data_IF_766384285580
#
_entry.id   IF_766384285580
#
_cell.length_a   1.000
_cell.length_b   1.000
_cell.length_c   1.000
_cell.angle_alpha   90.00
_cell.angle_beta   90.00
_cell.angle_gamma   90.00
#
_symmetry.space_group_name_H-M   'P 1'
#
loop_
_entity.id
_entity.type
_entity.pdbx_description
1 polymer ?
#
# COMPACT_ATOMS: atom_id res chain seq x y z
N UNK A 1 2.46 48.68 19.03
CA UNK A 1 2.58 47.41 19.62
C UNK A 1 0.86 46.68 20.03
N UNK A 2 0.90 45.46 19.34
CA UNK A 2 -0.48 45.07 19.09
C UNK A 2 -1.36 44.74 20.56
N UNK A 3 -1.89 45.03 20.64
CA UNK A 3 -2.70 45.02 22.20
C UNK A 3 -3.96 43.82 21.82
N UNK A 4 -3.55 42.05 21.90
CA UNK A 4 -4.09 41.11 21.76
C UNK A 4 -5.43 40.74 22.67
N UNK A 5 -6.61 41.04 22.50
CA UNK A 5 -7.85 40.32 23.20
C UNK A 5 -8.26 39.42 23.32
N UNK A 6 -8.48 38.73 24.14
CA UNK A 6 -8.96 37.34 24.50
C UNK A 6 -10.38 36.97 24.68
N UNK A 7 -11.01 36.73 23.84
CA UNK A 7 -12.33 36.51 24.11
C UNK A 7 -12.68 35.28 25.49
N UNK A 8 -13.82 35.99 26.29
CA UNK A 8 -14.45 34.91 26.68
C UNK A 8 -16.13 34.87 26.58
N UNK A 9 -16.58 34.02 26.39
CA UNK A 9 -17.82 33.47 25.63
C UNK A 9 -18.62 34.26 26.89
N UNK A 10 -19.65 34.95 26.58
CA UNK A 10 -20.73 35.08 28.07
C UNK A 10 -21.49 33.81 27.67
N UNK A 11 -21.60 33.34 29.35
CA UNK A 11 -22.73 32.44 29.41
C UNK A 11 -23.89 32.60 29.12
N UNK A 12 -24.86 31.90 28.22
CA UNK A 12 -25.84 32.48 27.39
C UNK A 12 -26.74 32.32 28.87
N UNK A 13 -27.72 33.53 28.65
CA UNK A 13 -28.57 33.63 28.94
C UNK A 13 -29.71 32.67 28.72
N UNK A 14 -30.67 31.94 29.99
CA UNK A 14 -31.78 31.25 30.66
C UNK A 14 -32.86 31.58 29.30
N UNK A 15 -33.49 30.92 27.88
CA UNK A 15 -34.32 30.96 27.87
C UNK A 15 -34.30 29.51 26.98
N UNK A 16 -35.58 29.40 28.00
CA UNK A 16 -37.09 28.73 27.81
C UNK A 16 -37.06 27.21 27.82
N UNK A 17 -37.57 26.44 28.68
CA UNK A 17 -37.35 25.10 28.59
C UNK A 17 -38.00 24.40 27.53
N UNK A 18 -37.91 24.01 26.31
CA UNK A 18 -38.00 23.37 25.25
C UNK A 18 -38.26 21.75 25.36
N UNK A 19 -39.34 21.09 25.87
CA UNK A 19 -39.38 19.86 26.02
C UNK A 19 -38.47 18.90 25.25
N UNK A 20 -37.50 18.47 25.95
CA UNK A 20 -36.77 17.51 25.65
C UNK A 20 -37.71 16.75 25.92
N UNK A 21 -38.35 15.77 24.41
CA UNK A 21 -38.28 14.31 24.46
C UNK A 21 -36.62 13.55 24.83
N UNK A 22 -36.43 13.24 25.86
CA UNK A 22 -34.90 12.18 25.69
C UNK A 22 -34.80 11.43 24.54
N UNK A 23 -34.28 12.48 23.54
CA UNK A 23 -34.03 11.55 22.14
C UNK A 23 -32.56 11.13 22.73
N UNK A 24 -32.23 9.77 23.37
CA UNK A 24 -30.79 9.16 23.89
C UNK A 24 -30.09 9.60 22.42
N UNK A 25 -29.13 10.21 22.31
CA UNK A 25 -27.98 9.58 21.51
C UNK A 25 -27.65 8.56 20.83
N UNK A 26 -28.42 8.30 19.52
CA UNK A 26 -28.18 7.36 18.77
C UNK A 26 -26.91 7.04 18.08
N UNK A 27 -26.03 6.23 19.07
CA UNK A 27 -24.84 5.85 18.32
C UNK A 27 -24.75 4.66 17.30
N UNK A 28 -24.93 5.24 15.83
CA UNK A 28 -24.87 4.84 14.24
C UNK A 28 -23.54 3.56 14.80
N UNK A 29 -23.53 2.13 14.49
CA UNK A 29 -22.59 1.38 14.92
C UNK A 29 -22.15 1.35 13.11
N UNK A 30 -20.64 1.52 13.15
CA UNK A 30 -19.58 1.46 12.58
C UNK A 30 -19.63 0.03 11.99
N UNK A 31 -19.92 -0.08 10.77
CA UNK A 31 -20.50 -1.48 9.72
C UNK A 31 -18.43 -1.87 10.11
N UNK A 32 -18.01 -2.78 11.05
CA UNK A 32 -16.91 -3.27 10.91
C UNK A 32 -16.91 -4.04 9.46
N UNK A 33 -15.79 -3.60 8.44
CA UNK A 33 -15.84 -3.82 7.33
C UNK A 33 -16.07 -5.56 8.05
N UNK A 34 -16.26 -6.25 6.81
CA UNK A 34 -16.97 -8.00 6.52
C UNK A 34 -16.03 -8.13 6.11
N UNK A 35 -14.84 -9.32 7.10
CA UNK A 35 -14.01 -9.97 6.76
C UNK A 35 -13.80 -10.09 5.35
N UNK A 36 -13.04 -9.59 4.69
CA UNK A 36 -13.26 -9.87 3.03
C UNK A 36 -11.90 -11.43 2.95
N UNK A 37 -12.58 -12.53 2.86
CA UNK A 37 -12.46 -13.40 2.96
C UNK A 37 -10.49 -13.34 2.48
N UNK A 38 -9.54 -13.37 3.15
CA UNK A 38 -8.43 -13.10 2.88
C UNK A 38 -8.12 -14.32 1.22
N UNK A 39 -8.43 -13.52 -0.03
CA UNK A 39 -7.84 -13.79 -0.98
C UNK A 39 -5.94 -14.30 -1.14
N UNK A 40 -5.75 -14.69 0.03
CA UNK A 40 -4.59 -14.83 0.14
C UNK A 40 -3.62 -15.97 -0.40
N UNK A 41 -4.37 -16.83 -0.33
CA UNK A 41 -3.80 -18.34 -0.13
C UNK A 41 -3.70 -18.56 -1.75
N UNK A 42 -4.30 -17.78 -2.87
CA UNK A 42 -3.29 -17.32 -4.32
C UNK A 42 -2.16 -16.42 -4.17
N UNK A 43 -1.73 -15.43 -3.39
CA UNK A 43 -1.10 -14.47 -3.45
C UNK A 43 0.25 -14.69 -2.75
N UNK A 44 0.14 -15.73 -1.64
CA UNK A 44 1.36 -16.23 -1.17
C UNK A 44 2.08 -17.31 -2.03
N UNK A 45 1.27 -18.06 -2.96
CA UNK A 45 1.89 -18.73 -3.94
C UNK A 45 2.70 -18.23 -4.84
N UNK A 46 2.15 -17.03 -5.86
CA UNK A 46 2.52 -16.19 -6.65
C UNK A 46 3.91 -15.17 -5.58
N UNK A 47 4.17 -14.84 -4.95
CA UNK A 47 5.13 -14.25 -3.92
C UNK A 47 6.23 -15.12 -3.74
N UNK A 48 6.05 -16.47 -3.11
CA UNK A 48 6.91 -17.44 -3.11
C UNK A 48 7.88 -17.86 -4.64
N UNK A 49 7.06 -18.17 -5.24
CA UNK A 49 7.37 -18.68 -6.67
C UNK A 49 8.47 -17.39 -7.27
N UNK A 50 8.34 -16.13 -6.88
CA UNK A 50 8.62 -14.89 -7.50
C UNK A 50 10.18 -14.89 -6.96
N UNK A 51 10.33 -15.16 -5.24
CA UNK A 51 11.22 -15.02 -4.62
C UNK A 51 12.24 -16.11 -5.14
N UNK A 52 11.72 -17.38 -5.26
CA UNK A 52 12.17 -18.98 -6.08
C UNK A 52 13.09 -18.32 -7.33
N UNK A 53 12.21 -17.67 -8.38
CA UNK A 53 13.17 -17.18 -9.79
C UNK A 53 14.14 -16.12 -9.61
N UNK A 54 13.85 -15.42 -8.43
CA UNK A 54 14.98 -14.39 -8.10
C UNK A 54 16.30 -14.76 -7.17
N UNK A 55 15.99 -16.04 -6.69
CA UNK A 55 17.23 -16.37 -5.99
C UNK A 55 17.97 -17.41 -6.88
N UNK A 56 17.22 -18.64 -8.04
CA UNK A 56 17.62 -18.78 -8.92
C UNK A 56 19.09 -18.02 -9.68
N UNK A 57 18.03 -16.90 -9.97
CA UNK A 57 19.11 -16.49 -11.07
C UNK A 57 19.88 -15.06 -10.29
N UNK A 58 20.47 -14.90 -9.23
CA UNK A 58 21.13 -14.23 -8.60
C UNK A 58 22.81 -14.00 -9.12
N UNK A 59 23.10 -15.23 -10.03
CA UNK A 59 24.71 -15.27 -10.97
C UNK A 59 24.22 -15.33 -11.93
N UNK A 60 25.29 -14.82 -12.90
CA UNK A 60 25.07 -15.01 -14.69
C UNK A 60 25.57 -16.44 -14.45
N UNK A 61 24.92 -17.56 -15.65
CA UNK A 61 25.05 -18.50 -15.65
C UNK A 61 26.44 -19.07 -16.73
N UNK A 62 26.94 -17.75 -17.52
CA UNK A 62 28.23 -17.13 -18.29
C UNK A 62 28.95 -16.98 -17.70
N UNK A 63 29.61 -15.77 -16.43
CA UNK A 63 30.79 -15.53 -15.94
C UNK A 63 30.46 -15.58 -14.47
N UNK A 64 29.00 -16.41 -13.82
CA UNK A 64 29.21 -16.29 -12.28
C UNK A 64 29.48 -14.89 -11.41
N UNK A 65 28.92 -13.86 -12.18
CA UNK A 65 29.00 -12.45 -11.52
C UNK A 65 27.81 -12.57 -11.17
N UNK A 66 27.85 -11.80 -9.50
CA UNK A 66 26.64 -11.76 -9.01
C UNK A 66 26.12 -10.29 -9.56
N UNK A 67 26.51 -9.31 -10.14
CA UNK A 67 25.26 -7.88 -10.95
C UNK A 67 24.80 -8.48 -11.96
N UNK A 68 23.33 -9.10 -11.85
CA UNK A 68 22.47 -9.09 -12.45
C UNK A 68 21.34 -8.55 -12.47
N UNK A 69 20.81 -7.13 -13.52
CA UNK A 69 19.94 -6.36 -13.85
C UNK A 69 18.51 -7.87 -13.96
N UNK A 70 17.43 -7.15 -13.16
CA UNK A 70 15.86 -8.13 -13.68
C UNK A 70 15.66 -7.18 -14.79
N UNK A 71 15.15 -7.90 -16.26
CA UNK A 71 13.80 -7.51 -16.98
C UNK A 71 12.22 -7.74 -16.75
N UNK A 72 11.96 -6.22 -16.64
CA UNK A 72 10.70 -6.44 -16.05
C UNK A 72 9.53 -5.61 -17.61
N UNK A 73 8.83 -6.66 -17.25
CA UNK A 73 7.47 -5.42 -18.20
C UNK A 73 6.72 -4.62 -17.61
N UNK A 74 6.30 -3.39 -17.95
CA UNK A 74 5.68 -2.35 -17.58
C UNK A 74 3.96 -2.90 -17.00
N UNK A 75 3.75 -3.99 -16.51
CA UNK A 75 2.41 -4.42 -16.20
C UNK A 75 2.13 -4.59 -14.90
N UNK A 76 3.14 -4.13 -14.17
CA UNK A 76 2.87 -3.97 -12.39
C UNK A 76 1.92 -3.19 -12.10
N UNK A 77 1.54 -3.24 -10.82
CA UNK A 77 0.29 -3.12 -10.32
C UNK A 77 0.24 -1.29 -9.72
N UNK A 78 -0.39 -0.53 -9.89
CA UNK A 78 -0.52 1.10 -9.67
C UNK A 78 -1.30 1.34 -8.36
N UNK A 79 -0.43 2.03 -7.54
CA UNK A 79 -1.26 2.38 -6.04
C UNK A 79 -2.34 3.77 -7.11
N UNK A 80 -2.44 4.26 -5.34
CA UNK A 80 -3.75 5.34 -5.57
C UNK A 80 -3.26 6.53 -6.04
N UNK A 81 -1.66 6.69 -6.38
CA UNK A 81 -1.43 8.03 -6.71
C UNK A 81 -0.72 7.82 -8.77
N UNK A 82 -1.26 6.52 -9.15
CA UNK A 82 -0.83 6.04 -10.06
C UNK A 82 0.75 6.01 -10.58
N UNK A 83 1.27 5.27 -8.91
CA UNK A 83 2.92 5.35 -9.12
C UNK A 83 2.72 3.49 -9.34
N UNK A 84 3.88 2.79 -10.27
CA UNK A 84 4.09 1.28 -9.72
C UNK A 84 3.96 1.11 -8.87
N UNK A 85 3.83 -0.31 -8.10
CA UNK A 85 3.76 -0.62 -6.89
C UNK A 85 5.49 -1.47 -7.25
N UNK A 86 6.64 -1.17 -6.97
CA UNK A 86 7.80 -1.91 -6.88
C UNK A 86 7.43 -3.79 -6.49
N UNK A 87 8.26 -4.69 -7.44
CA UNK A 87 7.82 -6.01 -7.29
C UNK A 87 6.99 -6.57 -7.76
N UNK A 88 5.77 -5.89 -8.03
CA UNK A 88 4.35 -6.49 -8.55
C UNK A 88 4.54 -6.23 -10.41
N UNK A 89 5.50 -5.70 -10.84
CA UNK A 89 5.69 -6.44 -12.24
C UNK A 89 6.29 -7.59 -12.67
N UNK A 90 5.76 -8.16 -13.67
CA UNK A 90 5.86 -9.01 -14.71
C UNK A 90 7.60 -9.49 -14.70
N UNK A 91 8.78 -10.25 -14.13
CA UNK A 91 9.78 -10.74 -14.76
C UNK A 91 9.69 -11.36 -15.89
N UNK A 92 10.46 -11.22 -16.87
CA UNK A 92 10.55 -11.85 -18.29
C UNK A 92 12.32 -12.62 -18.32
N UNK A 93 13.09 -12.09 -17.47
CA UNK A 93 14.10 -12.37 -17.71
C UNK A 93 15.39 -11.57 -17.11
N UNK A 94 16.89 -12.20 -16.92
CA UNK A 94 17.93 -11.29 -16.31
C UNK A 94 18.64 -11.00 -17.32
N UNK A 95 19.39 -10.07 -17.12
CA UNK A 95 20.70 -9.57 -17.62
C UNK A 95 22.14 -9.44 -16.69
N UNK A 96 23.45 -9.69 -17.20
CA UNK A 96 24.39 -9.83 -16.37
C UNK A 96 24.94 -8.65 -16.74
N UNK A 97 25.23 -7.58 -15.75
CA UNK A 97 25.54 -5.83 -16.35
C UNK A 97 27.58 -6.05 -16.48
N UNK A 98 28.42 -7.55 -16.60
CA UNK A 98 29.31 -7.83 -16.66
C UNK A 98 29.66 -8.19 -18.00
N UNK A 99 29.07 -9.17 -17.99
CA UNK A 99 29.02 -9.96 -19.61
C UNK A 99 27.90 -9.66 -20.91
N UNK A 100 27.02 -8.73 -20.34
CA UNK A 100 25.86 -8.48 -21.37
C UNK A 100 24.76 -9.97 -21.62
N UNK A 101 25.20 -10.63 -21.19
CA UNK A 101 24.27 -12.18 -21.14
C UNK A 101 23.20 -12.00 -20.34
N UNK A 102 21.85 -12.49 -21.58
CA UNK A 102 20.87 -12.24 -21.45
C UNK A 102 20.22 -13.84 -21.37
N UNK A 103 19.19 -14.16 -20.27
CA UNK A 103 18.42 -15.03 -20.03
C UNK A 103 17.31 -15.19 -19.81
N UNK A 104 15.92 -16.34 -19.16
CA UNK A 104 14.89 -16.19 -19.30
C UNK A 104 14.82 -16.22 -17.98
N UNK A 105 13.85 -15.83 -17.22
CA UNK A 105 13.20 -16.36 -15.91
C UNK A 105 12.65 -17.46 -15.69
#
# INVERSE_FOLDING_TARGET
MSVLKIYYPEETTTETPVTQTESQPTILPFRRALNRQPRFERQTDWVLNRARILFQNQQCPACNSSSVEKLELRDGLLNRRNRMIPGTSTVVGFRCECCDTEWPA
#
